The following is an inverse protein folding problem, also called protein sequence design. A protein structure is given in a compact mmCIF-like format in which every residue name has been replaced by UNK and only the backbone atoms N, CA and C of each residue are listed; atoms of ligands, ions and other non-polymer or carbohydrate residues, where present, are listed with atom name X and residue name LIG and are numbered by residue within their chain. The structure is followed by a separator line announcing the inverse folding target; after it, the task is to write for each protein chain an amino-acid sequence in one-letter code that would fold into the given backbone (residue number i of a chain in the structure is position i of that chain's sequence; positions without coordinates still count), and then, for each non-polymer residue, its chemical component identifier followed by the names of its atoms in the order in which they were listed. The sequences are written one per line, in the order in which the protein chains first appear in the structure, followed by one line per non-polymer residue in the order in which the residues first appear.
data_IF_234196959651
#
_entry.id   IF_234196959651
#
_cell.length_a   1.000
_cell.length_b   1.000
_cell.length_c   1.000
_cell.angle_alpha   90.00
_cell.angle_beta   90.00
_cell.angle_gamma   90.00
#
_symmetry.space_group_name_H-M   'P 1'
#
loop_
_entity.id
_entity.type
_entity.pdbx_description
1 polymer ?
#
# COMPACT_ATOMS: atom_id res chain seq x y z
N UNK A 1 -3.57 29.78 -25.54
CA UNK A 1 -3.20 28.33 -25.97
C UNK A 1 -2.33 27.72 -24.37
N UNK A 2 -1.61 28.64 -23.74
CA UNK A 2 -0.80 27.80 -22.85
C UNK A 2 -1.86 27.19 -21.49
N UNK A 3 -2.88 27.89 -20.91
CA UNK A 3 -3.18 27.45 -20.32
C UNK A 3 -4.42 25.86 -20.35
N UNK A 4 -4.36 25.81 -21.68
CA UNK A 4 -5.42 24.25 -22.29
C UNK A 4 -4.38 23.43 -22.65
N UNK A 5 -2.79 23.29 -22.41
CA UNK A 5 -1.63 22.38 -21.99
C UNK A 5 -1.63 21.86 -20.42
N UNK A 6 -1.96 23.14 -20.07
CA UNK A 6 -1.17 22.33 -18.49
C UNK A 6 -2.51 21.84 -17.63
N UNK A 7 -3.64 22.02 -17.64
CA UNK A 7 -4.98 21.41 -17.65
C UNK A 7 -4.64 19.70 -18.23
N UNK A 8 -4.28 20.09 -19.26
CA UNK A 8 -4.20 18.13 -20.03
C UNK A 8 -2.44 17.57 -19.43
N UNK A 9 -1.68 18.24 -18.70
CA UNK A 9 -1.09 17.25 -17.84
C UNK A 9 -0.99 17.01 -16.56
N UNK A 10 -1.91 18.16 -15.70
CA UNK A 10 -2.77 17.27 -14.89
C UNK A 10 -3.77 15.75 -15.07
N UNK A 11 -4.15 16.12 -16.21
CA UNK A 11 -5.07 15.12 -17.25
C UNK A 11 -4.09 13.83 -17.53
N UNK A 12 -2.81 13.95 -18.14
CA UNK A 12 -2.04 13.16 -18.41
C UNK A 12 -1.16 12.15 -17.29
N UNK A 13 -0.64 13.29 -16.74
CA UNK A 13 -0.35 12.45 -15.42
C UNK A 13 -1.19 11.53 -14.39
N UNK A 14 -2.56 12.65 -14.60
CA UNK A 14 -3.36 11.61 -13.77
C UNK A 14 -4.03 9.96 -14.39
N UNK A 15 -3.73 9.99 -15.78
CA UNK A 15 -3.85 8.86 -16.86
C UNK A 15 -2.37 8.01 -16.92
N UNK A 16 -1.29 8.79 -16.93
CA UNK A 16 -0.46 7.96 -16.71
C UNK A 16 0.65 7.13 -15.69
N UNK A 17 -0.17 7.76 -14.45
CA UNK A 17 0.53 7.44 -13.27
C UNK A 17 -0.35 6.30 -12.06
N UNK A 18 -1.50 6.03 -12.32
CA UNK A 18 -2.64 5.01 -12.21
C UNK A 18 -3.01 3.79 -12.44
N UNK A 19 -2.45 3.37 -11.55
CA UNK A 19 -2.27 1.51 -11.42
C UNK A 19 -4.17 1.52 -10.76
N UNK A 20 -4.88 1.21 -11.83
CA UNK A 20 -6.22 0.82 -11.70
C UNK A 20 -6.58 -0.07 -11.69
N UNK A 21 -6.83 -0.57 -10.39
CA UNK A 21 -7.65 -1.50 -10.22
C UNK A 21 -7.26 -2.79 -8.68
N UNK A 22 -8.30 -3.16 -8.11
CA UNK A 22 -7.98 -4.24 -7.26
C UNK A 22 -6.98 -4.05 -5.67
N UNK A 23 -7.96 -3.07 -5.11
CA UNK A 23 -7.77 -2.52 -3.93
C UNK A 23 -6.96 -3.70 -3.11
N UNK A 24 -5.62 -3.50 -2.53
CA UNK A 24 -4.95 -4.32 -1.54
C UNK A 24 -5.38 -3.71 -0.01
N UNK A 25 -4.40 -3.98 0.73
CA UNK A 25 -4.55 -3.97 1.85
C UNK A 25 -4.16 -2.30 2.45
N UNK A 26 -3.79 -1.88 1.48
CA UNK A 26 -3.22 -0.27 1.16
C UNK A 26 -3.99 0.47 0.57
N UNK A 27 -3.43 2.02 0.26
CA UNK A 27 -4.22 3.25 0.14
C UNK A 27 -4.78 3.30 -1.28
N UNK A 28 -4.80 2.47 -1.85
CA UNK A 28 -4.96 2.02 -3.72
C UNK A 28 -6.55 1.88 -3.62
N UNK A 29 -7.25 1.94 -2.44
CA UNK A 29 -8.46 2.39 -2.83
C UNK A 29 -9.21 3.93 -2.51
N UNK A 30 -7.75 4.31 -2.65
CA UNK A 30 -7.99 6.02 -3.10
C UNK A 30 -8.76 6.42 -4.45
N UNK A 31 -8.30 5.35 -5.10
CA UNK A 31 -9.05 5.68 -7.16
C UNK A 31 -10.25 4.71 -6.90
N UNK A 32 -10.86 4.25 -6.22
CA UNK A 32 -11.99 3.46 -6.10
C UNK A 32 -13.17 3.99 -6.84
N UNK A 33 -13.65 5.33 -6.18
CA UNK A 33 -14.49 5.97 -6.35
C UNK A 33 -14.32 7.08 -8.13
N UNK A 34 -13.09 7.09 -8.47
CA UNK A 34 -12.82 7.50 -9.21
C UNK A 34 -12.50 6.67 -10.65
N UNK A 35 -12.36 4.93 -10.68
CA UNK A 35 -12.58 4.18 -11.64
C UNK A 35 -14.11 4.49 -12.63
N UNK A 36 -13.38 4.29 -13.55
CA UNK A 36 -14.86 3.47 -14.52
C UNK A 36 -14.81 2.08 -14.04
N UNK A 37 -15.86 1.70 -15.47
CA UNK A 37 -16.08 0.32 -15.51
C UNK A 37 -15.04 -0.22 -16.05
N UNK A 38 -14.71 -1.40 -15.13
CA UNK A 38 -13.60 -2.21 -15.91
C UNK A 38 -13.24 -3.57 -15.65
N UNK A 39 -12.94 -4.34 -15.89
CA UNK A 39 -12.06 -5.32 -15.41
C UNK A 39 -10.37 -5.70 -15.88
N UNK A 40 -9.90 -6.30 -14.77
CA UNK A 40 -8.84 -5.88 -14.49
C UNK A 40 -7.99 -7.64 -14.32
N UNK A 41 -7.05 -7.98 -15.74
CA UNK A 41 -6.06 -9.51 -15.61
C UNK A 41 -4.84 -8.96 -15.12
N UNK A 42 -4.10 -9.03 -13.91
CA UNK A 42 -3.00 -8.08 -14.29
C UNK A 42 -2.04 -9.46 -13.38
N UNK A 43 -0.60 -9.43 -13.04
CA UNK A 43 -0.01 -10.17 -12.63
C UNK A 43 -0.31 -10.34 -10.99
N UNK A 44 -0.70 -9.74 -9.59
CA UNK A 44 -1.33 -9.34 -9.04
C UNK A 44 -2.45 -9.19 -8.35
N UNK A 45 -3.52 -9.27 -9.39
CA UNK A 45 -4.86 -8.39 -9.73
C UNK A 45 -5.51 -9.47 -10.48
N UNK A 46 -6.82 -9.74 -10.23
CA UNK A 46 -7.97 -10.32 -10.99
C UNK A 46 -9.19 -9.94 -10.18
N UNK A 47 -10.39 -8.77 -11.28
CA UNK A 47 -11.28 -8.81 -10.79
C UNK A 47 -12.10 -7.20 -11.43
N UNK A 48 -12.82 -6.59 -11.00
CA UNK A 48 -13.68 -5.44 -11.75
C UNK A 48 -14.07 -4.30 -10.85
N UNK A 49 -14.44 -3.43 -11.42
CA UNK A 49 -15.15 -2.38 -11.09
C UNK A 49 -16.25 -2.03 -11.82
N UNK A 50 -17.67 -1.78 -11.14
CA UNK A 50 -18.50 -1.69 -12.32
C UNK A 50 -19.86 -0.96 -11.55
N UNK A 51 -20.66 -0.40 -12.59
CA UNK A 51 -21.45 0.54 -11.73
C UNK A 51 -22.69 1.68 -12.30
N UNK A 52 -23.56 2.63 -12.68
CA UNK A 52 -23.43 3.50 -13.17
C UNK A 52 -23.20 4.79 -12.66
N UNK A 53 -23.16 6.18 -13.05
CA UNK A 53 -22.88 7.52 -12.76
C UNK A 53 -23.28 7.62 -11.30
N UNK A 54 -24.07 6.99 -10.52
CA UNK A 54 -23.88 6.97 -8.98
C UNK A 54 -23.78 6.07 -8.15
N UNK A 55 -23.95 5.00 -8.50
CA UNK A 55 -23.48 3.87 -7.54
C UNK A 55 -22.86 2.96 -8.60
N UNK A 56 -21.44 2.73 -7.74
CA UNK A 56 -20.43 1.63 -8.44
C UNK A 56 -19.75 0.71 -7.21
N UNK A 57 -19.53 -0.88 -8.03
CA UNK A 57 -18.90 -2.01 -6.72
C UNK A 57 -17.61 -2.32 -7.42
N UNK A 58 -16.94 -3.24 -6.49
CA UNK A 58 -15.97 -3.44 -6.36
C UNK A 58 -15.66 -5.01 -6.52
N UNK A 59 -15.33 -5.85 -6.75
CA UNK A 59 -14.22 -7.16 -6.31
C UNK A 59 -13.86 -7.69 -7.10
N UNK A 60 -12.61 -8.20 -5.91
CA UNK A 60 -11.64 -9.59 -6.42
C UNK A 60 -10.46 -9.59 -5.53
N UNK A 61 -9.35 -10.12 -6.41
CA UNK A 61 -8.09 -10.65 -5.57
C UNK A 61 -6.83 -9.88 -5.76
N UNK A 62 -6.39 -9.60 -5.32
CA UNK A 62 -5.05 -9.09 -4.68
C UNK A 62 -4.18 -9.27 -4.17
N UNK A 63 -2.66 -10.00 -5.16
CA UNK A 63 -2.12 -11.01 -4.75
C UNK A 63 -0.26 -9.97 -4.17
N UNK A 64 -0.24 -10.06 -2.97
CA UNK A 64 1.31 -9.28 -2.86
C UNK A 64 2.05 -10.02 -3.61
N UNK A 65 2.20 -11.43 -4.07
CA UNK A 65 3.20 -12.62 -5.14
C UNK A 65 2.39 -12.05 -6.16
N UNK A 66 3.35 -12.32 -7.74
CA UNK A 66 3.19 -13.19 -8.83
C UNK A 66 1.73 -13.75 -9.06
N UNK A 67 1.04 -13.33 -10.02
CA UNK A 67 -0.21 -14.50 -10.52
C UNK A 67 -0.20 -16.03 -10.38
N UNK A 68 1.01 -16.80 -10.93
CA UNK A 68 1.63 -17.98 -10.64
C UNK A 68 1.90 -18.44 -9.21
N UNK A 69 1.48 -17.59 -8.71
CA UNK A 69 1.65 -18.06 -6.89
C UNK A 69 0.10 -17.62 -6.22
N UNK A 70 -0.82 -17.38 -6.84
CA UNK A 70 -2.49 -17.29 -6.70
C UNK A 70 -2.56 -18.52 -5.83
N UNK A 71 -2.31 -19.70 -6.75
CA UNK A 71 -2.06 -20.93 -5.65
C UNK A 71 -1.37 -21.70 -5.57
N UNK A 72 -0.63 -21.85 -4.67
CA UNK A 72 0.95 -22.50 -4.74
C UNK A 72 0.45 -23.79 -3.71
N UNK A 73 0.82 -24.88 -4.48
CA UNK A 73 0.83 -26.47 -4.31
C UNK A 73 1.96 -27.17 -4.37
N UNK A 74 2.19 -26.86 -2.89
CA UNK A 74 3.24 -27.78 -2.59
C UNK A 74 3.19 -29.92 -2.90
N UNK A 75 4.42 -30.25 -2.74
CA UNK A 75 4.50 -31.65 -3.11
C UNK A 75 3.40 -32.73 -2.30
N UNK A 76 3.15 -32.28 -1.05
CA UNK A 76 2.49 -33.01 -0.31
C UNK A 76 1.05 -32.47 -0.52
N UNK A 77 0.55 -31.54 -1.25
CA UNK A 77 -0.94 -31.61 -1.86
C UNK A 77 -1.58 -30.45 -1.25
N UNK A 78 -1.09 -29.70 -0.30
CA UNK A 78 -1.87 -28.95 0.76
C UNK A 78 -1.58 -27.83 -0.60
N UNK A 79 -2.57 -27.31 -1.15
CA UNK A 79 -2.48 -25.97 -1.86
C UNK A 79 -2.71 -24.47 -1.08
N UNK A 80 -1.99 -23.49 -1.15
CA UNK A 80 -2.02 -22.55 -0.20
C UNK A 80 -2.71 -21.59 -1.20
N UNK A 81 -4.08 -21.23 -1.07
CA UNK A 81 -4.75 -20.00 -1.88
C UNK A 81 -3.94 -18.51 -0.92
N UNK A 82 -3.09 -17.91 -1.53
CA UNK A 82 -2.59 -16.64 -0.80
C UNK A 82 -3.16 -14.97 -1.10
N UNK A 83 -4.04 -14.93 -1.97
CA UNK A 83 -4.61 -13.59 -2.41
C UNK A 83 -5.37 -12.81 -1.37
N UNK A 84 -5.43 -11.45 -0.87
CA UNK A 84 -6.31 -10.64 -0.58
C UNK A 84 -7.56 -10.37 -1.09
N UNK A 85 -8.67 -10.76 -0.85
CA UNK A 85 -9.98 -10.52 -1.13
C UNK A 85 -10.62 -9.15 -1.14
N UNK A 86 -11.00 -8.50 -2.09
CA UNK A 86 -11.29 -7.23 -1.53
C UNK A 86 -12.57 -6.84 -2.14
N UNK A 87 -13.28 -6.54 -1.46
CA UNK A 87 -14.88 -5.77 -2.31
C UNK A 87 -15.31 -4.24 -1.49
N UNK A 88 -16.07 -3.82 -2.56
CA UNK A 88 -16.58 -2.53 -1.97
C UNK A 88 -17.69 -1.69 -2.12
N UNK A 89 -18.45 -0.93 -2.02
CA UNK A 89 -19.78 -0.24 -2.54
C UNK A 89 -19.41 1.80 -2.17
N UNK A 90 -19.36 2.04 -3.19
CA UNK A 90 -19.36 3.75 -3.54
C UNK A 90 -20.76 3.89 -4.23
N UNK A 91 -20.93 5.22 -3.35
CA UNK A 91 -21.81 6.91 -3.90
C UNK A 91 -20.53 7.67 -4.73
N UNK A 92 -20.96 8.01 -5.50
CA UNK A 92 -19.80 9.08 -6.42
C UNK A 92 -21.49 10.04 -7.01
N UNK A 93 -20.77 11.35 -6.96
CA UNK A 93 -21.28 12.66 -7.46
C UNK A 93 -20.00 13.54 -8.03
N UNK A 94 -20.77 14.71 -8.54
CA UNK A 94 -20.10 15.83 -9.06
C UNK A 94 -18.93 16.21 -7.63
N UNK A 95 -20.09 16.62 -6.39
CA UNK A 95 -19.72 17.41 -5.51
C UNK A 95 -19.16 16.73 -4.13
N UNK A 96 -19.53 15.41 -4.52
CA UNK A 96 -18.64 14.25 -2.92
C UNK A 96 -19.05 12.76 -3.35
N UNK A 97 -18.00 11.81 -3.22
CA UNK A 97 -18.23 10.58 -3.51
C UNK A 97 -17.85 10.36 -2.27
N UNK A 98 -18.25 9.29 -1.75
CA UNK A 98 -18.04 7.98 -0.53
C UNK A 98 -18.06 7.00 -0.95
N UNK A 99 -17.68 6.08 -0.24
CA UNK A 99 -17.40 4.83 -0.15
C UNK A 99 -17.02 3.62 0.81
N UNK A 100 -17.43 2.95 0.94
CA UNK A 100 -16.75 1.51 1.84
C UNK A 100 -15.74 0.59 1.33
N UNK A 101 -15.03 0.06 1.55
CA UNK A 101 -14.17 -0.78 0.81
C UNK A 101 -13.76 -2.18 2.51
N UNK A 102 -13.37 -3.34 1.68
CA UNK A 102 -13.08 -4.20 2.97
C UNK A 102 -12.22 -5.05 1.94
N UNK A 103 -11.32 -5.32 2.55
CA UNK A 103 -10.28 -6.43 2.11
C UNK A 103 -9.92 -7.14 3.29
N UNK A 104 -9.89 -8.61 2.98
CA UNK A 104 -9.59 -9.99 3.62
C UNK A 104 -8.53 -10.53 3.36
N UNK A 105 -7.16 -10.67 4.26
CA UNK A 105 -5.82 -10.76 3.86
C UNK A 105 -5.74 -12.52 4.62
N UNK A 106 -4.98 -13.62 3.94
CA UNK A 106 -4.79 -14.67 4.17
C UNK A 106 -3.78 -14.92 4.93
N UNK A 107 -3.62 -15.59 6.00
CA UNK A 107 -2.32 -15.86 6.58
C UNK A 107 -1.79 -17.22 6.61
N UNK A 108 -0.74 -17.81 7.73
CA UNK A 108 -0.33 -19.02 7.62
C UNK A 108 -1.42 -20.09 8.46
N UNK A 109 -1.78 -20.95 8.28
CA UNK A 109 -2.23 -22.20 8.89
C UNK A 109 -1.10 -22.16 10.30
N UNK A 110 -1.62 -21.80 11.63
CA UNK A 110 -1.11 -22.04 12.58
C UNK A 110 -1.87 -22.69 13.82
N UNK A 111 -1.20 -23.79 14.74
CA UNK A 111 -1.84 -24.63 15.28
C UNK A 111 -2.48 -23.96 16.62
N UNK A 112 -3.65 -23.96 16.69
CA UNK A 112 -4.49 -23.71 17.89
C UNK A 112 -4.81 -24.98 18.83
N UNK A 113 -5.10 -24.59 19.78
CA UNK A 113 -5.04 -25.52 21.29
C UNK A 113 -6.93 -25.38 21.49
N UNK A 114 -7.24 -24.08 21.52
CA UNK A 114 -9.20 -23.96 21.94
C UNK A 114 -9.17 -24.59 23.16
N UNK A 115 -7.62 -25.10 24.59
CA UNK A 115 -8.14 -25.36 25.38
C UNK A 115 -7.83 -27.37 25.31
N UNK A 116 -7.47 -27.38 24.56
CA UNK A 116 -7.04 -29.13 24.41
C UNK A 116 -5.77 -29.81 24.18
N UNK A 117 -5.37 -30.87 24.26
CA UNK A 117 -4.07 -31.06 23.73
C UNK A 117 -3.78 -31.30 22.62
N UNK A 118 -4.20 -31.57 21.62
CA UNK A 118 -3.88 -31.73 20.23
C UNK A 118 -4.55 -30.65 19.46
N UNK A 119 -3.83 -30.01 18.90
CA UNK A 119 -3.71 -28.64 18.45
C UNK A 119 -4.69 -29.37 17.07
N UNK A 120 -5.69 -28.03 16.61
CA UNK A 120 -5.92 -28.09 15.15
C UNK A 120 -5.85 -26.57 14.41
N UNK A 121 -5.21 -27.25 13.21
CA UNK A 121 -4.39 -25.98 11.86
C UNK A 121 -5.72 -25.19 11.80
N UNK A 122 -5.88 -24.24 12.21
CA UNK A 122 -6.22 -22.94 11.77
C UNK A 122 -5.61 -21.87 11.08
N UNK A 123 -6.13 -22.01 9.82
CA UNK A 123 -5.87 -20.96 9.20
C UNK A 123 -6.47 -19.24 9.55
N UNK A 124 -5.23 -18.11 9.42
CA UNK A 124 -5.35 -16.96 10.20
C UNK A 124 -5.80 -16.12 9.47
N UNK A 125 -6.97 -14.88 9.62
CA UNK A 125 -7.07 -14.08 8.78
C UNK A 125 -7.11 -12.59 9.58
N UNK A 126 -6.68 -11.65 8.70
CA UNK A 126 -6.64 -10.36 8.08
C UNK A 126 -7.62 -9.69 7.79
N UNK A 127 -8.17 -8.39 8.83
CA UNK A 127 -9.27 -7.54 7.99
C UNK A 127 -8.90 -5.74 7.78
N UNK A 128 -9.33 -5.80 6.70
CA UNK A 128 -8.75 -4.40 6.07
C UNK A 128 -10.22 -3.62 5.90
N UNK A 129 -11.04 -2.94 6.74
CA UNK A 129 -12.14 -1.97 6.69
C UNK A 129 -10.89 -0.82 5.71
N UNK A 130 -12.05 -0.12 5.31
CA UNK A 130 -10.97 1.19 4.09
C UNK A 130 -12.59 1.91 4.04
N UNK A 131 -12.36 3.16 4.40
CA UNK A 131 -13.09 4.16 4.07
C UNK A 131 -12.47 5.24 3.11
N UNK A 132 -13.34 5.31 1.85
CA UNK A 132 -13.08 5.99 0.69
C UNK A 132 -13.95 7.52 0.42
N UNK A 133 -13.07 8.48 0.04
CA UNK A 133 -14.29 9.79 -0.14
C UNK A 133 -12.92 10.44 -1.16
N UNK A 134 -13.94 11.41 -1.83
CA UNK A 134 -13.55 11.92 -2.59
C UNK A 134 -14.36 13.55 -2.62
N UNK A 135 -13.67 14.72 -2.82
CA UNK A 135 -14.61 16.02 -2.86
C UNK A 135 -13.65 16.81 -3.75
N UNK A 136 -14.07 18.44 -4.24
CA UNK A 136 -13.94 18.66 -5.15
C UNK A 136 -14.10 18.79 -6.63
N UNK A 137 -14.69 18.20 -6.69
CA UNK A 137 -15.10 17.01 -8.43
C UNK A 137 -13.67 16.48 -8.47
N UNK A 138 -13.59 15.53 -7.29
CA UNK A 138 -12.35 14.75 -7.22
C UNK A 138 -11.37 15.00 -6.91
N UNK A 139 -11.07 16.44 -7.24
CA UNK A 139 -9.10 17.10 -6.98
C UNK A 139 -9.10 16.45 -5.64
N UNK A 140 -9.74 16.04 -4.29
CA UNK A 140 -9.43 16.00 -3.28
C UNK A 140 -9.91 14.73 -3.00
N UNK A 141 -8.60 13.85 -2.51
CA UNK A 141 -9.43 12.18 -2.73
C UNK A 141 -8.57 11.92 -1.37
N UNK A 142 -8.89 10.60 -0.42
CA UNK A 142 -8.75 10.25 0.57
C UNK A 142 -9.37 9.04 1.04
N UNK A 143 -8.10 8.07 1.42
CA UNK A 143 -8.63 6.51 2.11
C UNK A 143 -7.59 6.25 2.75
N UNK A 144 -8.96 5.56 3.93
CA UNK A 144 -8.09 5.15 5.36
C UNK A 144 -8.68 3.84 5.50
N UNK A 145 -7.45 2.71 5.04
CA UNK A 145 -6.93 1.26 5.08
C UNK A 145 -6.88 1.14 6.77
N UNK A 146 -7.72 -0.01 7.17
CA UNK A 146 -7.38 0.10 9.06
C UNK A 146 -6.97 -1.18 8.63
N UNK A 147 -5.69 -2.01 8.99
CA UNK A 147 -5.65 -3.01 8.52
C UNK A 147 -5.76 -3.55 10.39
N UNK A 148 -6.24 -5.12 10.62
CA UNK A 148 -6.08 -5.67 12.15
C UNK A 148 -6.43 -7.31 11.90
N UNK A 149 -5.40 -7.29 12.54
CA UNK A 149 -5.01 -8.83 12.87
C UNK A 149 -5.22 -9.00 14.42
N UNK A 150 -5.85 -10.21 14.61
CA UNK A 150 -6.40 -10.86 16.25
C UNK A 150 -5.95 -12.04 15.84
N UNK A 151 -4.99 -12.81 16.77
CA UNK A 151 -5.25 -14.11 17.27
C UNK A 151 -5.30 -14.60 19.12
N UNK A 152 -5.94 -15.52 18.77
CA UNK A 152 -6.28 -15.63 20.58
C UNK A 152 -6.37 -17.72 20.87
N UNK A 153 -5.97 -17.72 21.62
CA UNK A 153 -5.68 -19.16 21.74
C UNK A 153 -5.96 -19.44 23.46
N UNK A 154 -5.70 -20.71 23.68
CA UNK A 154 -6.27 -21.69 25.05
C UNK A 154 -5.28 -22.77 25.19
N UNK A 155 -4.39 -23.28 25.81
CA UNK A 155 -3.66 -24.61 26.13
C UNK A 155 -4.41 -25.10 26.87
N UNK A 156 -4.29 -26.33 26.89
CA UNK A 156 -4.84 -27.63 28.05
C UNK A 156 -4.40 -27.14 29.63
N UNK A 157 -3.08 -27.08 29.71
CA UNK A 157 -2.88 -26.22 31.35
C UNK A 157 -3.53 -24.86 31.35
N UNK A 158 -4.25 -24.25 30.77
CA UNK A 158 -4.74 -23.08 31.22
C UNK A 158 -4.73 -22.18 30.73
N UNK A 159 -3.48 -22.00 30.39
CA UNK A 159 -2.64 -20.96 30.00
C UNK A 159 -3.10 -20.30 28.78
N UNK A 160 -2.79 -18.70 28.62
CA UNK A 160 -3.42 -18.68 27.25
C UNK A 160 -2.56 -17.09 26.33
N UNK A 161 -2.74 -17.15 25.18
CA UNK A 161 -1.58 -16.76 24.19
C UNK A 161 -3.21 -15.48 23.55
N UNK A 162 -2.85 -14.28 23.60
CA UNK A 162 -3.60 -12.91 22.40
C UNK A 162 -2.03 -12.36 21.83
N UNK A 163 -2.55 -11.92 20.75
CA UNK A 163 -1.93 -11.11 19.90
C UNK A 163 -3.26 -10.01 19.16
N UNK A 164 -2.69 -8.80 19.15
CA UNK A 164 -3.67 -7.82 18.40
C UNK A 164 -2.58 -6.75 17.82
N UNK A 165 -2.92 -7.10 16.69
CA UNK A 165 -1.98 -5.76 16.13
C UNK A 165 -2.90 -4.89 15.05
N UNK A 166 -2.86 -3.57 14.96
CA UNK A 166 -3.52 -2.70 14.07
C UNK A 166 -3.16 -1.71 13.50
N UNK A 167 -2.81 -1.58 12.71
CA UNK A 167 -2.36 -0.18 11.39
C UNK A 167 -2.61 0.41 10.52
N UNK A 168 -2.48 1.71 10.39
CA UNK A 168 -3.44 2.44 9.20
C UNK A 168 -2.14 3.39 8.38
N UNK A 169 -3.00 2.87 6.99
CA UNK A 169 -1.64 3.82 5.95
C UNK A 169 -2.62 4.64 5.20
N UNK A 170 -3.49 5.92 6.17
CA UNK A 170 -4.42 6.52 5.27
C UNK A 170 -3.69 7.30 3.80
N UNK A 171 -4.63 8.11 2.76
CA UNK A 171 -4.07 8.54 1.89
C UNK A 171 -4.15 9.92 1.47
N UNK A 172 -3.96 11.24 1.65
CA UNK A 172 -4.93 11.95 1.42
C UNK A 172 -4.00 12.25 -0.20
N UNK A 173 -4.73 12.97 -0.95
CA UNK A 173 -4.78 13.56 -1.95
C UNK A 173 -4.99 14.51 -3.04
N UNK A 174 -4.40 15.89 -2.77
CA UNK A 174 -5.35 17.10 -3.59
C UNK A 174 -4.50 16.93 -4.77
N UNK A 175 -5.20 17.41 -5.44
CA UNK A 175 -5.04 18.33 -6.89
C UNK A 175 -5.43 19.95 -7.01
N UNK A 176 -4.28 20.49 -6.85
CA UNK A 176 -4.34 21.63 -6.62
C UNK A 176 -5.12 22.65 -7.64
N UNK A 177 -5.09 21.90 -9.02
CA UNK A 177 -5.28 23.52 -10.02
C UNK A 177 -3.94 24.28 -10.39
N UNK A 178 -3.15 24.53 -9.50
CA UNK A 178 -2.02 24.85 -10.10
C UNK A 178 -1.00 24.24 -10.90
N UNK A 179 -0.61 24.87 -12.31
CA UNK A 179 0.28 24.71 -13.18
C UNK A 179 1.27 24.19 -12.31
N UNK A 180 1.84 25.28 -11.52
CA UNK A 180 3.68 24.88 -11.01
C UNK A 180 3.46 23.65 -9.72
N UNK A 181 2.36 23.61 -8.98
CA UNK A 181 2.28 22.56 -8.11
C UNK A 181 0.81 21.56 -8.06
N UNK A 182 0.56 20.72 -9.13
CA UNK A 182 -0.67 20.52 -9.63
C UNK A 182 -0.75 19.70 -8.56
N UNK A 183 -0.21 18.83 -8.08
CA UNK A 183 -0.36 18.09 -7.13
C UNK A 183 0.33 17.83 -5.14
N UNK A 184 -0.58 17.77 -4.21
CA UNK A 184 -0.12 17.20 -3.27
C UNK A 184 -0.36 15.70 -2.08
N UNK A 185 0.57 15.12 -1.93
CA UNK A 185 0.32 13.51 -1.32
C UNK A 185 0.69 13.75 -0.23
N UNK A 186 -0.06 13.33 0.85
CA UNK A 186 0.05 13.12 2.55
C UNK A 186 -0.37 11.47 2.99
N UNK A 187 0.49 10.83 3.25
CA UNK A 187 0.19 9.17 4.04
C UNK A 187 0.87 9.57 5.16
N UNK A 188 -0.46 8.75 5.89
CA UNK A 188 -0.07 9.09 7.40
C UNK A 188 -0.07 7.84 8.37
N UNK A 189 0.82 7.51 8.50
CA UNK A 189 1.16 5.85 8.95
C UNK A 189 0.65 5.64 11.11
N UNK A 190 0.38 4.77 10.79
CA UNK A 190 0.26 3.90 12.33
C UNK A 190 -0.10 2.78 12.57
N UNK A 191 0.60 2.40 13.81
CA UNK A 191 0.99 1.45 13.65
C UNK A 191 0.98 0.68 15.31
N UNK A 192 -0.02 -0.40 15.93
CA UNK A 192 -0.28 -0.71 17.01
C UNK A 192 -0.40 -2.22 17.15
N UNK A 193 0.79 -2.61 17.94
CA UNK A 193 0.86 -4.10 18.41
C UNK A 193 0.90 -4.58 19.85
N UNK A 194 0.02 -5.81 20.36
CA UNK A 194 -0.06 -6.02 21.76
C UNK A 194 -0.08 -7.55 21.78
N UNK A 195 0.92 -7.88 22.97
CA UNK A 195 0.42 -9.28 23.51
C UNK A 195 0.13 -9.47 24.67
N UNK A 196 -0.52 -10.57 24.71
CA UNK A 196 -0.76 -11.15 26.13
C UNK A 196 -0.71 -12.39 26.93
N UNK A 197 -0.02 -12.60 27.61
CA UNK A 197 0.15 -14.36 27.76
C UNK A 197 -0.16 -14.62 28.98
N UNK A 198 -0.73 -15.35 29.50
CA UNK A 198 -1.26 -15.56 30.85
C UNK A 198 -0.68 -16.92 31.01
N UNK A 199 -0.42 -16.84 32.33
CA UNK A 199 -0.12 -18.56 32.89
C UNK A 199 -0.65 -18.06 34.28
N UNK A 200 -1.17 -19.30 34.87
CA UNK A 200 -1.58 -19.50 36.43
C UNK A 200 -2.05 -17.94 36.92
N UNK A 201 -1.08 -17.27 37.68
CA UNK A 201 -1.96 -16.09 38.42
C UNK A 201 -0.52 -14.76 37.89
N UNK A 202 -0.44 -15.32 36.45
CA UNK A 202 0.79 -14.16 36.41
C UNK A 202 -0.05 -14.35 34.76
N UNK A 203 0.29 -12.60 34.68
CA UNK A 203 0.05 -11.80 32.94
C UNK A 203 1.09 -10.99 32.42
N UNK A 204 1.79 -10.93 31.60
CA UNK A 204 2.80 -10.74 30.94
C UNK A 204 1.89 -9.97 29.61
N UNK A 205 1.94 -8.60 29.28
CA UNK A 205 1.42 -7.60 28.64
C UNK A 205 2.60 -7.29 28.07
N UNK A 206 2.85 -7.15 26.69
CA UNK A 206 3.45 -5.97 25.79
C UNK A 206 3.12 -5.13 24.99
N UNK A 207 3.35 -3.77 24.48
CA UNK A 207 2.78 -3.20 23.99
C UNK A 207 3.97 -2.43 22.79
N UNK A 208 3.65 -2.00 21.52
CA UNK A 208 4.63 -1.23 20.70
C UNK A 208 3.49 -0.77 19.34
N UNK A 209 4.39 0.53 19.88
CA UNK A 209 3.76 1.60 18.66
C UNK A 209 4.48 1.99 17.59
N UNK A 210 4.27 2.62 16.50
CA UNK A 210 4.57 3.40 15.69
C UNK A 210 3.82 4.30 14.91
N UNK A 211 4.54 5.25 14.34
CA UNK A 211 4.44 6.67 13.82
C UNK A 211 5.14 7.12 12.72
N UNK A 212 4.77 7.60 11.59
CA UNK A 212 5.38 7.91 10.62
C UNK A 212 4.56 8.80 9.62
N UNK A 213 5.07 9.68 8.60
CA UNK A 213 4.27 9.93 7.04
C UNK A 213 5.13 9.58 5.66
N UNK A 214 4.30 10.11 4.67
CA UNK A 214 5.18 10.06 3.74
C UNK A 214 4.79 11.32 3.11
N UNK A 215 5.32 12.68 2.70
CA UNK A 215 4.95 13.77 2.26
C UNK A 215 5.55 13.95 0.75
N UNK A 216 4.74 14.36 0.06
CA UNK A 216 5.10 14.43 -1.41
C UNK A 216 4.63 15.55 -2.08
N UNK A 217 5.19 16.28 -2.80
CA UNK A 217 4.81 17.65 -3.82
C UNK A 217 5.50 17.03 -5.08
N UNK A 218 4.57 17.91 -5.77
CA UNK A 218 5.02 17.24 -7.38
C UNK A 218 4.64 18.72 -8.09
N UNK A 219 5.89 19.27 -8.72
CA UNK A 219 5.77 20.81 -9.52
C UNK A 219 6.01 20.36 -10.79
N UNK A 220 4.87 21.21 -11.94
CA UNK A 220 4.57 20.97 -12.73
C UNK A 220 5.51 21.57 -13.92
N UNK A 221 5.85 20.93 -15.05
CA UNK A 221 6.64 21.63 -16.48
C UNK A 221 6.37 21.14 -17.36
N UNK A 222 6.58 21.78 -18.67
CA UNK A 222 6.49 21.33 -20.10
C UNK A 222 7.68 21.59 -20.97
N UNK A 223 8.43 20.64 -21.37
CA UNK A 223 9.70 20.96 -22.48
C UNK A 223 8.84 20.57 -23.79
N UNK A 224 8.58 21.18 -24.93
CA UNK A 224 8.17 20.34 -26.16
C UNK A 224 6.88 19.38 -25.86
N UNK A 225 6.98 18.56 -26.44
CA UNK A 225 6.04 17.72 -26.49
C UNK A 225 5.71 16.30 -24.80
N UNK A 226 7.06 16.61 -23.74
CA UNK A 226 7.66 16.17 -23.08
C UNK A 226 7.34 16.33 -21.56
N UNK A 227 6.07 16.16 -20.85
CA UNK A 227 5.50 16.74 -19.31
C UNK A 227 6.95 16.29 -18.48
N UNK A 228 7.35 16.91 -17.56
CA UNK A 228 7.87 17.15 -16.77
C UNK A 228 7.47 17.30 -15.35
N UNK A 229 7.75 16.61 -14.15
CA UNK A 229 7.42 16.70 -12.94
C UNK A 229 8.06 16.33 -11.79
N UNK A 230 8.84 17.19 -11.42
CA UNK A 230 9.79 18.06 -10.28
C UNK A 230 9.02 16.81 -9.01
N UNK A 231 9.82 16.06 -8.62
CA UNK A 231 9.02 15.34 -7.19
C UNK A 231 9.79 16.10 -5.61
N UNK A 232 9.45 16.38 -4.92
CA UNK A 232 10.07 16.14 -3.57
C UNK A 232 9.26 15.12 -2.81
N UNK A 233 10.06 14.15 -2.24
CA UNK A 233 9.79 13.18 -1.39
C UNK A 233 10.33 12.91 0.03
N UNK A 234 9.46 13.10 0.97
CA UNK A 234 9.90 12.72 2.64
C UNK A 234 8.86 11.87 3.25
N UNK A 235 9.33 10.89 4.05
CA UNK A 235 8.92 9.83 4.39
C UNK A 235 10.12 9.90 5.68
N UNK A 236 8.87 10.08 7.12
CA UNK A 236 9.50 9.72 7.85
C UNK A 236 8.77 8.59 9.27
N UNK A 237 9.58 7.68 9.33
CA UNK A 237 8.85 6.61 10.65
C UNK A 237 9.39 6.44 11.86
N UNK A 238 8.95 6.01 12.95
CA UNK A 238 9.35 6.32 14.29
C UNK A 238 8.95 5.22 15.21
N UNK A 239 9.79 4.30 16.21
CA UNK A 239 8.72 3.76 16.83
C UNK A 239 8.65 4.68 18.18
N UNK A 240 7.48 4.39 18.86
CA UNK A 240 6.87 4.91 19.50
C UNK A 240 6.80 4.29 21.09
N UNK A 241 7.49 5.04 22.21
CA UNK A 241 8.13 4.02 23.10
C UNK A 241 9.54 3.76 23.25
N UNK A 242 9.92 3.23 24.37
CA UNK A 242 11.42 2.98 24.56
C UNK A 242 11.32 1.49 24.65
N UNK A 243 10.81 0.48 24.26
CA UNK A 243 10.44 -0.84 24.55
C UNK A 243 10.82 -1.91 23.38
N UNK A 244 10.65 -0.98 22.19
CA UNK A 244 11.15 -1.88 20.60
C UNK A 244 11.65 -1.13 19.48
N UNK A 245 12.05 -1.65 18.63
CA UNK A 245 12.97 -0.90 17.91
C UNK A 245 12.30 -0.37 16.42
N UNK A 246 10.56 -1.76 15.98
CA UNK A 246 9.89 -1.66 15.07
C UNK A 246 9.62 0.21 14.73
N UNK A 247 10.30 0.15 13.50
CA UNK A 247 9.80 1.80 13.03
C UNK A 247 8.31 2.04 11.96
N UNK A 248 8.07 0.69 11.69
CA UNK A 248 6.36 0.76 10.73
C UNK A 248 6.19 -0.35 11.47
N UNK A 249 5.12 -0.89 11.77
CA UNK A 249 4.37 -1.78 12.48
C UNK A 249 2.93 -2.03 11.39
N UNK A 250 2.59 -2.73 10.76
CA UNK A 250 1.71 -3.43 9.67
C UNK A 250 1.43 -4.56 10.14
N UNK A 251 0.12 -4.64 10.34
CA UNK A 251 -1.13 -6.04 11.09
C UNK A 251 -0.74 -7.06 9.88
N UNK A 252 -0.70 -6.52 8.54
CA UNK A 252 -1.03 -7.98 7.72
C UNK A 252 0.32 -8.73 7.59
N UNK A 253 1.37 -7.78 7.68
CA UNK A 253 2.87 -8.56 7.82
C UNK A 253 3.08 -9.32 8.67
N UNK A 254 2.54 -9.03 10.24
CA UNK A 254 2.45 -9.94 11.27
C UNK A 254 1.81 -10.85 11.05
N UNK A 255 0.46 -11.14 10.61
CA UNK A 255 -0.15 -12.05 10.22
C UNK A 255 0.26 -12.72 9.40
N UNK A 256 1.23 -12.50 7.88
CA UNK A 256 1.61 -13.37 6.81
C UNK A 256 2.91 -13.69 7.66
N UNK A 257 3.33 -13.23 8.63
CA UNK A 257 4.81 -13.82 9.25
C UNK A 257 5.93 -13.21 8.47
N UNK A 258 6.31 -11.90 7.77
CA UNK A 258 6.99 -11.30 7.55
C UNK A 258 7.56 -10.18 8.08
N UNK A 259 6.64 -10.05 9.21
CA UNK A 259 7.17 -9.22 10.12
C UNK A 259 7.04 -9.46 11.83
N UNK A 260 8.35 -9.79 12.41
CA UNK A 260 8.51 -9.75 13.60
C UNK A 260 8.62 -8.66 14.74
N UNK A 261 7.55 -8.03 15.53
CA UNK A 261 7.77 -7.29 16.43
C UNK A 261 8.28 -7.97 18.09
N UNK A 262 9.31 -7.62 17.88
CA UNK A 262 10.40 -7.74 19.15
C UNK A 262 10.22 -7.08 20.40
N UNK A 263 9.27 -7.41 21.63
CA UNK A 263 9.38 -6.36 22.56
C UNK A 263 10.10 -6.97 23.58
N UNK A 264 11.59 -6.00 23.75
CA UNK A 264 12.33 -6.06 24.91
C UNK A 264 11.84 -5.45 26.32
N UNK A 265 11.21 -5.89 27.67
CA UNK A 265 11.01 -5.28 28.61
C UNK A 265 12.26 -4.70 29.51
N UNK A 266 13.60 -5.61 29.07
CA UNK A 266 15.01 -5.20 29.59
C UNK A 266 15.10 -3.93 28.54
N UNK A 267 15.09 -4.35 27.22
CA UNK A 267 15.78 -3.03 26.48
C UNK A 267 14.85 -1.73 26.82
N UNK A 268 15.66 -0.70 27.82
CA UNK A 268 14.89 0.80 27.74
C UNK A 268 15.86 1.14 26.50
N UNK A 269 15.05 1.60 25.23
CA UNK A 269 15.76 2.05 24.36
C UNK A 269 16.33 3.60 24.88
N UNK A 270 17.42 4.13 25.06
CA UNK A 270 17.81 5.86 25.54
C UNK A 270 16.45 6.52 24.73
N UNK A 271 16.52 6.37 23.12
CA UNK A 271 15.70 7.33 22.30
C UNK A 271 14.83 6.10 21.51
N UNK A 272 13.67 6.86 20.64
CA UNK A 272 12.89 6.58 19.80
C UNK A 272 13.75 6.45 18.67
N UNK A 273 14.24 5.01 17.80
CA UNK A 273 14.41 4.54 16.75
C UNK A 273 13.27 5.35 15.41
N UNK A 274 14.25 5.81 14.34
CA UNK A 274 13.61 6.31 13.28
C UNK A 274 13.92 6.15 12.08
N UNK A 275 13.67 6.33 11.27
CA UNK A 275 14.13 6.36 9.81
C UNK A 275 13.68 7.88 8.52
N UNK A 276 14.21 8.22 8.36
CA UNK A 276 13.72 9.62 7.47
C UNK A 276 14.70 9.21 6.08
N UNK A 277 13.86 9.02 5.06
CA UNK A 277 14.14 9.49 3.63
C UNK A 277 13.93 10.55 2.80
N UNK A 278 14.80 11.33 2.28
CA UNK A 278 14.48 12.48 1.51
C UNK A 278 14.96 12.22 -0.07
N UNK A 279 14.09 12.39 -0.76
CA UNK A 279 13.78 11.76 -2.22
C UNK A 279 13.74 12.91 -3.07
N UNK A 280 14.51 13.75 -3.83
CA UNK A 280 14.54 13.94 -4.88
C UNK A 280 13.93 13.12 -5.89
N UNK A 281 12.84 13.21 -7.20
CA UNK A 281 12.77 12.52 -8.34
C UNK A 281 12.48 13.52 -9.61
N UNK A 282 12.39 12.76 -11.00
CA UNK A 282 11.86 13.68 -11.90
C UNK A 282 10.86 12.89 -12.64
N UNK A 283 9.34 12.75 -12.67
CA UNK A 283 8.81 12.62 -13.24
C UNK A 283 8.67 13.18 -15.03
N UNK A 284 9.14 11.73 -15.63
CA UNK A 284 9.35 12.24 -17.35
C UNK A 284 7.99 11.78 -17.93
N UNK A 285 7.14 12.30 -18.65
CA UNK A 285 5.73 11.42 -19.39
C UNK A 285 6.01 12.03 -20.68
N UNK A 286 5.37 10.75 -21.77
CA UNK A 286 5.89 11.09 -23.08
C UNK A 286 4.26 10.68 -23.76
N UNK A 287 3.50 10.84 -24.54
CA UNK A 287 2.30 10.14 -24.93
C UNK A 287 2.08 9.81 -26.27
N UNK A 288 1.63 9.02 -26.84
CA UNK A 288 1.01 8.87 -28.19
C UNK A 288 -0.06 8.23 -28.22
N UNK A 289 -1.17 8.10 -29.84
CA UNK A 289 -2.39 7.58 -29.51
C UNK A 289 -2.59 6.41 -29.29
N UNK A 290 -1.21 5.53 -28.97
CA UNK A 290 -1.43 3.97 -28.73
C UNK A 290 -0.12 3.24 -27.47
N UNK A 291 0.53 4.58 -27.38
CA UNK A 291 1.66 4.53 -26.50
C UNK A 291 1.60 5.54 -25.30
N UNK A 292 1.03 5.06 -24.08
CA UNK A 292 2.30 6.10 -23.18
C UNK A 292 3.18 5.79 -22.29
N UNK A 293 4.05 6.53 -21.84
CA UNK A 293 5.57 6.25 -21.09
C UNK A 293 5.49 7.28 -20.15
N UNK A 294 5.92 6.50 -18.73
CA UNK A 294 5.98 7.25 -17.97
C UNK A 294 7.93 6.77 -17.36
N UNK A 295 8.38 7.84 -16.78
CA UNK A 295 10.09 7.36 -16.19
C UNK A 295 9.95 8.43 -14.80
N UNK A 296 10.01 7.57 -13.85
CA UNK A 296 10.87 8.58 -12.56
C UNK A 296 12.29 8.22 -11.96
N UNK A 297 13.30 8.33 -12.51
CA UNK A 297 14.73 8.70 -11.77
C UNK A 297 14.34 9.57 -10.42
N UNK A 298 15.16 9.01 -9.31
CA UNK A 298 15.21 9.48 -8.34
C UNK A 298 16.95 9.53 -7.63
N UNK A 299 16.64 10.18 -6.87
CA UNK A 299 18.26 10.19 -5.82
C UNK A 299 17.85 10.09 -4.46
N UNK A 300 17.91 9.37 -3.44
CA UNK A 300 17.21 9.36 -1.99
C UNK A 300 18.68 9.49 -0.69
N UNK A 301 18.69 10.65 0.51
CA UNK A 301 18.81 10.33 1.30
C UNK A 301 18.44 9.37 2.21
N UNK A 302 19.24 8.50 3.27
CA UNK A 302 18.51 7.90 3.72
C UNK A 302 19.32 7.87 5.32
N UNK A 303 18.24 8.56 6.10
CA UNK A 303 18.85 8.51 7.87
C UNK A 303 18.31 7.82 8.46
N UNK A 304 18.99 6.88 9.47
CA UNK A 304 18.48 6.03 10.62
C UNK A 304 19.20 6.21 11.75
N UNK A 305 18.32 6.60 12.42
CA UNK A 305 18.64 6.67 13.81
C UNK A 305 18.49 5.66 15.17
N UNK A 306 18.88 5.40 15.64
CA UNK A 306 19.74 4.72 16.71
C UNK A 306 18.44 4.58 17.99
N UNK A 307 18.03 3.31 18.23
CA UNK A 307 17.70 3.30 19.68
C UNK A 307 18.58 3.76 20.73
N UNK A 308 19.87 3.79 20.80
CA UNK A 308 20.74 4.34 21.83
C UNK A 308 21.75 5.47 21.43
N UNK A 309 21.38 6.01 22.38
CA UNK A 309 21.83 7.51 22.07
C UNK A 309 23.58 7.87 22.33
N UNK A 310 24.40 6.49 22.35
CA UNK A 310 25.23 6.20 22.51
C UNK A 310 25.72 5.91 21.06
N UNK A 311 24.91 5.74 20.01
CA UNK A 311 25.27 5.32 18.75
C UNK A 311 24.41 6.49 17.77
N UNK A 312 25.84 6.68 16.68
CA UNK A 312 25.17 8.18 15.96
C UNK A 312 24.15 7.75 14.86
N UNK A 313 23.58 8.50 14.14
CA UNK A 313 22.78 8.78 13.22
C UNK A 313 23.59 7.63 12.15
N UNK A 314 23.29 6.75 11.00
CA UNK A 314 23.49 5.96 10.19
C UNK A 314 23.28 6.58 8.83
N UNK A 315 24.10 7.43 7.21
CA UNK A 315 23.38 8.02 6.54
C UNK A 315 23.75 6.52 5.24
N UNK A 316 23.03 6.81 4.20
CA UNK A 316 23.25 6.03 3.03
C UNK A 316 22.18 6.87 1.68
N UNK A 317 23.00 6.83 0.98
CA UNK A 317 23.05 7.45 -0.49
C UNK A 317 22.08 6.23 -1.27
N UNK A 318 21.36 6.54 -2.02
CA UNK A 318 20.61 5.32 -3.01
C UNK A 318 20.20 6.13 -4.32
N UNK A 319 19.84 5.31 -5.81
CA UNK A 319 18.96 5.57 -6.76
C UNK A 319 17.95 5.10 -7.24
N UNK A 320 17.37 5.25 -7.90
CA UNK A 320 16.11 4.26 -8.39
C UNK A 320 15.81 5.47 -9.72
N UNK A 321 15.24 4.73 -10.58
CA UNK A 321 14.74 4.54 -12.06
C UNK A 321 13.60 3.87 -12.26
N UNK A 322 11.84 4.30 -11.60
CA UNK A 322 10.73 3.51 -11.72
C UNK A 322 10.63 4.27 -13.13
N UNK A 323 9.68 3.09 -14.03
CA UNK A 323 9.10 3.31 -15.45
C UNK A 323 7.45 2.24 -15.46
N UNK A 324 7.00 2.99 -16.38
CA UNK A 324 5.74 2.40 -16.73
C UNK A 324 5.36 2.29 -18.43
N UNK A 325 4.88 1.94 -19.03
CA UNK A 325 4.64 1.78 -20.11
C UNK A 325 3.02 1.14 -20.41
N UNK A 326 2.34 1.93 -20.88
CA UNK A 326 0.28 1.77 -21.33
C UNK A 326 1.08 1.29 -22.89
N UNK A 327 0.11 0.77 -23.42
CA UNK A 327 -0.39 0.05 -24.80
C UNK A 327 -1.85 0.04 -24.70
N UNK A 328 -2.48 0.78 -26.00
CA UNK A 328 -3.49 0.70 -26.07
C UNK A 328 -4.46 0.35 -27.35
N UNK A 329 -4.22 -1.02 -27.86
CA UNK A 329 -4.21 -1.07 -29.23
C UNK A 329 -5.86 -0.16 -29.73
N UNK A 330 -6.46 -0.38 -28.56
CA UNK A 330 -8.02 0.19 -29.19
C UNK A 330 -8.78 0.48 -27.67
N UNK A 331 -9.51 1.57 -27.69
CA UNK A 331 -9.75 2.50 -27.35
C UNK A 331 -10.05 1.52 -25.34
N UNK A 332 -10.80 0.23 -25.60
CA UNK A 332 -11.55 -0.06 -24.34
C UNK A 332 -10.29 -1.22 -23.54
N UNK A 333 -9.19 -1.23 -24.26
CA UNK A 333 -8.03 -2.15 -23.82
C UNK A 333 -7.03 -1.86 -23.50
N UNK A 334 -6.32 -1.50 -22.72
CA UNK A 334 -5.27 -1.24 -21.76
C UNK A 334 -3.78 -2.59 -21.87
N UNK A 335 -2.98 -2.63 -22.19
CA UNK A 335 -1.78 -3.27 -21.78
C UNK A 335 -0.72 -2.44 -21.34
N UNK A 336 -0.57 -2.58 -19.66
CA UNK A 336 0.01 -2.06 -18.79
C UNK A 336 0.98 -2.96 -18.38
N UNK A 337 2.63 -2.43 -18.79
CA UNK A 337 3.88 -2.50 -17.99
C UNK A 337 4.34 -1.33 -16.97
N UNK A 338 5.03 -2.30 -15.82
CA UNK A 338 5.86 -1.74 -14.92
C UNK A 338 7.20 -2.33 -14.62
N UNK A 339 8.16 -1.16 -14.14
CA UNK A 339 9.00 -1.88 -14.10
C UNK A 339 10.44 -0.76 -13.09
N UNK A 340 10.84 -1.29 -12.57
CA UNK A 340 12.03 -0.66 -11.96
C UNK A 340 13.55 -1.14 -11.51
N UNK A 341 14.41 -0.45 -10.93
CA UNK A 341 15.72 -0.31 -11.36
C UNK A 341 16.74 0.80 -10.21
N UNK A 342 17.37 -0.01 -9.17
CA UNK A 342 17.91 0.51 -8.61
C UNK A 342 18.09 -0.32 -6.96
N UNK A 343 18.91 0.75 -5.93
CA UNK A 343 19.00 0.14 -4.80
C UNK A 343 18.10 1.27 -3.40
N UNK A 344 17.37 2.12 -4.30
CA UNK A 344 16.30 2.89 -3.27
C UNK A 344 15.53 1.97 -3.01
N UNK A 345 14.75 1.78 -1.24
CA UNK A 345 14.07 1.02 -1.07
C UNK A 345 14.30 -0.31 -0.78
N UNK A 346 15.29 -0.75 -1.46
CA UNK A 346 16.08 -2.44 -0.39
C UNK A 346 16.07 -3.26 -1.91
N UNK A 347 15.95 -2.35 -3.15
CA UNK A 347 15.97 -3.66 -4.02
C UNK A 347 17.17 -4.11 -4.33
N UNK A 348 17.31 -5.02 -4.96
CA UNK A 348 18.20 -5.67 -5.35
C UNK A 348 19.07 -5.03 -6.81
N UNK A 349 20.51 -4.81 -7.04
CA UNK A 349 21.04 -4.18 -7.30
C UNK A 349 20.60 -4.69 -9.11
N UNK A 350 19.36 -4.33 -9.92
CA UNK A 350 19.03 -4.71 -10.97
C UNK A 350 17.35 -4.15 -11.53
N UNK A 351 17.07 -4.59 -12.58
CA UNK A 351 15.70 -4.46 -13.10
C UNK A 351 14.81 -5.37 -12.84
N UNK A 352 13.86 -5.36 -11.97
CA UNK A 352 12.61 -6.31 -11.69
C UNK A 352 11.42 -5.80 -12.29
N UNK A 353 10.20 -6.41 -13.13
CA UNK A 353 9.14 -6.00 -13.61
C UNK A 353 8.52 -6.39 -12.20
N UNK A 354 7.34 -5.25 -12.34
CA UNK A 354 6.64 -5.39 -11.45
C UNK A 354 5.47 -5.95 -11.77
N UNK A 355 4.66 -6.85 -10.71
CA UNK A 355 3.08 -7.08 -10.76
C UNK A 355 2.34 -7.12 -10.96
N UNK A 356 2.15 -5.51 -10.64
CA UNK A 356 0.88 -4.50 -11.77
C UNK A 356 1.05 -4.78 -13.02
N UNK A 357 1.83 -5.61 -13.57
CA UNK A 357 1.51 -5.56 -15.50
C UNK A 357 0.99 -6.40 -15.45
N UNK A 358 0.36 -5.83 -16.62
CA UNK A 358 -1.30 -6.56 -17.54
C UNK A 358 -2.29 -5.98 -18.07
N UNK A 359 -3.25 -6.85 -18.01
CA UNK A 359 -4.52 -6.20 -18.88
C UNK A 359 -5.43 -5.46 -18.15
N UNK A 360 -5.97 -4.31 -18.25
CA UNK A 360 -7.24 -3.76 -18.29
C UNK A 360 -7.94 -3.55 -19.61
N UNK A 361 -9.52 -4.05 -19.14
CA UNK A 361 -10.36 -3.87 -20.04
C UNK A 361 -11.46 -2.54 -19.31
N UNK A 362 -11.68 -1.75 -20.06
CA UNK A 362 -12.52 -0.59 -19.66
C UNK A 362 -14.01 -1.25 -20.39
N UNK A 363 -15.07 -1.10 -19.50
CA UNK A 363 -16.34 -1.42 -19.68
C UNK A 363 -16.95 -0.14 -20.25
N UNK A 364 -18.43 -0.51 -20.77
CA UNK A 364 -19.00 0.34 -20.48
C UNK A 364 -20.03 1.00 -19.39
N UNK A 365 -20.51 2.48 -19.11
CA UNK A 365 -21.76 2.22 -18.35
C UNK A 365 -23.03 1.76 -18.88
N UNK A 366 -23.10 0.84 -17.55
CA UNK A 366 -24.64 0.60 -17.49
C UNK A 366 -25.73 1.32 -16.91
#
# INVERSE_FOLDING_TARGET
MRKIFLTAIALLSMASASVFGMYGVDSDWIFFLTHGNQFQARLETLGFTLGNDMIKGTFGFDNPYSFGDMLQVPANGDGKFIPNMSMGIGYTSSAIGIGVGYTMSFGNKVPIYKGKVTPKNQLQLGHTPVLVLNALDNALRIAVPIQVYQMSDKYANGASDKTTAVSMDAQIRYYTGLDMLPQIRLYLRFGHYDTEYKEANATTKTKAESFGFDFRLFFGAMVEEVALQPIVKIQFNTALGKNHNTTRIQAINILKGSQTVSINDVLKNDKNPYTLNIIPALGISANSDIVSLYLEPSLGLKITGSASKNVKEAYDLGYGVYGEIYITPVKNVEWYFEAELGNILGLVKGLGFNASTGITWYLPAL
#
